data_IF_600698885194
#
_entry.id   IF_600698885194
#
_cell.length_a   1.000
_cell.length_b   1.000
_cell.length_c   1.000
_cell.angle_alpha   90.00
_cell.angle_beta   90.00
_cell.angle_gamma   90.00
#
_symmetry.space_group_name_H-M   'P 1'
#
loop_
_entity.id
_entity.type
_entity.pdbx_description
1 polymer ?
#
# COMPACT_ATOMS: atom_id res chain seq x y z
N UNK A 1 -14.85 29.11 1.38
CA UNK A 1 -15.43 28.36 2.03
C UNK A 1 -15.99 27.36 1.97
N UNK A 2 -17.37 27.25 2.10
CA UNK A 2 -17.63 26.04 1.09
C UNK A 2 -17.54 25.15 0.37
N UNK A 3 -17.37 25.40 -0.79
CA UNK A 3 -16.81 24.78 -1.87
C UNK A 3 -15.17 24.05 -1.32
N UNK A 4 -14.38 24.44 -0.61
CA UNK A 4 -13.19 23.59 -0.04
C UNK A 4 -13.76 22.68 1.08
N UNK A 5 -14.88 23.36 1.77
CA UNK A 5 -15.35 22.67 2.62
C UNK A 5 -15.65 20.60 2.40
N UNK A 6 -16.69 20.99 1.33
CA UNK A 6 -17.36 20.21 0.66
C UNK A 6 -16.20 19.20 0.15
N UNK A 7 -15.16 19.82 -1.44
CA UNK A 7 -14.07 19.48 -1.44
C UNK A 7 -13.09 17.79 -0.62
N UNK A 8 -12.84 18.68 0.65
CA UNK A 8 -12.39 17.87 1.86
C UNK A 8 -13.07 16.79 2.23
N UNK A 9 -14.71 17.17 2.60
CA UNK A 9 -15.35 16.46 3.04
C UNK A 9 -15.52 15.07 1.62
N UNK A 10 -15.99 15.24 0.81
CA UNK A 10 -15.77 14.25 -0.26
C UNK A 10 -14.71 13.76 -0.63
N UNK A 11 -13.37 14.20 -0.38
CA UNK A 11 -12.36 13.48 -0.38
C UNK A 11 -11.96 11.84 0.62
N UNK A 12 -12.38 12.87 1.80
CA UNK A 12 -12.72 11.71 2.87
C UNK A 12 -13.50 11.12 2.71
N UNK A 13 -14.97 11.02 2.51
CA UNK A 13 -15.79 10.18 2.99
C UNK A 13 -15.60 9.30 1.31
N UNK A 14 -15.28 9.89 0.48
CA UNK A 14 -14.26 8.85 -0.77
C UNK A 14 -13.70 7.91 0.08
N UNK A 15 -12.72 8.10 -0.10
CA UNK A 15 -11.38 7.39 0.99
C UNK A 15 -12.09 6.53 1.88
N UNK A 16 -13.31 6.99 2.40
CA UNK A 16 -13.62 5.95 3.65
C UNK A 16 -14.38 4.67 3.33
N UNK A 17 -15.21 5.16 2.43
CA UNK A 17 -16.33 4.51 1.53
C UNK A 17 -15.53 3.30 0.51
N UNK A 18 -13.79 3.66 0.06
CA UNK A 18 -13.14 2.66 -1.18
C UNK A 18 -12.93 1.65 0.38
N UNK A 19 -11.59 2.20 1.66
CA UNK A 19 -11.49 1.51 2.40
C UNK A 19 -12.33 0.32 3.02
N UNK A 20 -13.81 0.90 3.69
CA UNK A 20 -14.79 -0.38 3.83
C UNK A 20 -15.19 -1.79 2.84
N UNK A 21 -15.20 -1.08 1.56
CA UNK A 21 -15.39 -1.88 0.77
C UNK A 21 -14.45 -2.81 0.51
N UNK A 22 -13.05 -2.42 0.53
CA UNK A 22 -11.98 -3.22 0.64
C UNK A 22 -12.02 -4.01 2.18
N UNK A 23 -12.19 -3.70 3.11
CA UNK A 23 -12.23 -4.67 4.19
C UNK A 23 -12.87 -5.53 4.55
N UNK A 24 -14.59 -5.33 3.82
CA UNK A 24 -15.57 -6.23 3.49
C UNK A 24 -15.56 -7.33 2.99
N UNK A 25 -14.87 -6.98 1.61
CA UNK A 25 -14.39 -7.61 0.55
C UNK A 25 -13.64 -8.81 0.93
N UNK A 26 -12.37 -8.32 1.76
CA UNK A 26 -11.18 -9.34 2.12
C UNK A 26 -11.85 -10.26 3.73
N UNK A 27 -12.52 -9.35 4.47
CA UNK A 27 -13.69 -10.45 5.42
C UNK A 27 -14.43 -11.55 4.70
N UNK A 28 -15.21 -10.78 3.81
CA UNK A 28 -16.26 -12.33 3.23
C UNK A 28 -15.29 -13.06 2.44
N UNK A 29 -14.14 -12.59 2.00
CA UNK A 29 -13.86 -13.83 1.23
C UNK A 29 -12.20 -14.56 1.77
N UNK A 30 -11.67 -13.80 2.31
CA UNK A 30 -10.50 -14.53 3.38
C UNK A 30 -10.97 -14.66 4.46
N UNK A 31 -11.86 -14.48 5.12
CA UNK A 31 -12.24 -14.86 6.52
C UNK A 31 -13.33 -15.99 6.22
N UNK A 32 -14.81 -15.06 5.93
CA UNK A 32 -16.00 -15.88 5.65
C UNK A 32 -16.08 -16.95 4.39
N UNK A 33 -15.20 -16.96 3.42
CA UNK A 33 -15.81 -17.98 1.99
C UNK A 33 -14.50 -19.16 2.43
N UNK A 34 -13.31 -18.73 3.10
CA UNK A 34 -12.15 -19.94 3.81
C UNK A 34 -13.05 -20.92 4.74
N UNK A 35 -13.58 -20.60 5.71
CA UNK A 35 -14.57 -20.66 6.71
C UNK A 35 -16.04 -21.52 6.52
N UNK A 36 -16.42 -21.19 5.05
CA UNK A 36 -17.40 -21.85 4.57
C UNK A 36 -16.89 -22.85 3.87
N UNK A 37 -16.03 -22.72 2.86
CA UNK A 37 -15.41 -23.84 2.08
C UNK A 37 -14.56 -25.09 2.86
N UNK A 38 -14.76 -25.05 4.31
CA UNK A 38 -15.00 -25.94 4.89
C UNK A 38 -15.60 -27.14 5.55
N UNK A 39 -17.13 -26.27 5.47
CA UNK A 39 -18.24 -26.59 6.12
C UNK A 39 -19.42 -26.96 5.13
N UNK A 40 -19.16 -26.98 3.56
CA UNK A 40 -19.99 -27.20 2.35
C UNK A 40 -19.02 -27.86 1.32
N UNK A 41 -19.19 -29.29 1.65
CA UNK A 41 -19.01 -30.54 0.70
C UNK A 41 -20.32 -30.86 0.08
N UNK A 42 -21.31 -30.01 0.08
CA UNK A 42 -22.81 -30.32 0.00
C UNK A 42 -23.50 -29.02 -1.17
N UNK A 43 -23.26 -29.69 -2.44
CA UNK A 43 -24.25 -29.61 -3.57
C UNK A 43 -25.25 -28.43 -3.76
N UNK A 44 -24.78 -27.41 -3.84
CA UNK A 44 -25.28 -25.72 -3.97
C UNK A 44 -25.25 -25.30 -5.31
N UNK A 45 -26.16 -24.69 -6.19
CA UNK A 45 -26.24 -24.09 -7.55
C UNK A 45 -24.91 -23.01 -7.40
N UNK A 46 -24.58 -22.68 -8.44
CA UNK A 46 -23.25 -21.71 -8.58
C UNK A 46 -23.90 -20.31 -8.35
N UNK A 47 -25.14 -20.15 -8.64
CA UNK A 47 -25.87 -18.92 -8.42
C UNK A 47 -25.74 -18.23 -7.06
N UNK A 48 -26.20 -19.68 -6.05
CA UNK A 48 -26.86 -18.97 -4.82
C UNK A 48 -25.47 -18.18 -3.89
N UNK A 49 -24.19 -18.90 -4.65
CA UNK A 49 -23.26 -18.98 -3.89
C UNK A 49 -22.92 -17.09 -4.21
N UNK A 50 -23.16 -17.07 -5.16
CA UNK A 50 -22.87 -15.37 -5.30
C UNK A 50 -23.48 -14.17 -4.30
N UNK A 51 -24.59 -14.39 -4.64
CA UNK A 51 -25.57 -14.04 -3.74
C UNK A 51 -25.28 -13.60 -2.28
N UNK A 52 -25.61 -15.34 -2.13
CA UNK A 52 -24.48 -14.97 -0.46
C UNK A 52 -23.59 -14.69 0.02
N UNK A 53 -22.35 -14.49 -0.95
CA UNK A 53 -21.51 -13.83 -0.62
C UNK A 53 -21.80 -12.27 -0.75
N UNK A 54 -22.72 -11.48 -1.44
CA UNK A 54 -22.52 -10.75 -1.31
C UNK A 54 -23.43 -9.81 -0.20
N UNK A 55 -24.27 -10.74 0.30
CA UNK A 55 -24.92 -10.51 1.63
C UNK A 55 -23.95 -10.44 2.45
N UNK A 56 -23.12 -11.58 2.77
CA UNK A 56 -21.83 -11.74 3.88
C UNK A 56 -20.94 -10.28 4.17
N UNK A 57 -20.74 -10.04 2.02
CA UNK A 57 -19.97 -8.69 1.95
C UNK A 57 -20.73 -7.46 2.91
N UNK A 58 -21.95 -7.14 2.91
CA UNK A 58 -22.34 -6.02 3.54
C UNK A 58 -22.52 -6.23 4.42
N UNK A 59 -22.53 -7.15 5.35
CA UNK A 59 -23.07 -7.23 6.62
C UNK A 59 -21.60 -7.10 6.91
N UNK A 60 -20.37 -7.84 6.31
CA UNK A 60 -19.32 -6.89 7.11
C UNK A 60 -18.85 -6.08 7.21
N UNK A 61 -18.91 -5.06 6.01
CA UNK A 61 -18.84 -4.04 5.93
C UNK A 61 -19.60 -3.23 6.80
N UNK A 62 -21.71 -2.94 7.41
CA UNK A 62 -21.97 -2.75 8.13
C UNK A 62 -21.04 -2.68 9.84
N UNK A 63 -20.75 -4.31 10.29
CA UNK A 63 -20.06 -4.43 11.07
C UNK A 63 -18.67 -3.86 11.45
N UNK A 64 -17.94 -4.21 10.58
CA UNK A 64 -16.70 -2.68 10.52
C UNK A 64 -16.99 -1.36 10.79
N UNK A 65 -17.73 -0.91 9.91
CA UNK A 65 -18.17 0.16 10.08
C UNK A 65 -18.92 0.54 11.78
N UNK A 66 -19.65 0.15 11.90
CA UNK A 66 -20.25 0.03 13.20
C UNK A 66 -19.12 -0.23 14.28
N UNK A 67 -17.90 -0.85 14.47
CA UNK A 67 -17.02 -1.16 15.38
C UNK A 67 -15.54 0.26 15.11
N UNK A 68 -15.39 0.54 13.73
CA UNK A 68 -15.37 1.91 13.52
C UNK A 68 -15.90 3.73 14.43
N UNK A 69 -16.81 3.32 14.13
CA UNK A 69 -17.88 4.13 14.37
C UNK A 69 -17.57 4.57 16.18
N UNK A 70 -17.56 2.92 16.63
CA UNK A 70 -17.75 2.95 18.10
C UNK A 70 -16.40 3.42 18.83
N UNK A 71 -15.26 2.57 18.14
CA UNK A 71 -13.92 3.38 18.67
C UNK A 71 -13.65 4.47 18.11
N UNK A 72 -13.99 5.21 17.22
CA UNK A 72 -14.49 6.85 16.96
C UNK A 72 -14.66 7.54 18.20
N UNK A 73 -15.36 7.02 18.58
CA UNK A 73 -16.30 8.32 20.29
C UNK A 73 -15.98 7.85 21.10
N UNK A 74 -15.38 6.50 20.79
CA UNK A 74 -14.74 5.99 22.53
C UNK A 74 -13.04 5.98 22.63
N UNK A 75 -12.11 6.45 21.62
CA UNK A 75 -11.13 6.67 21.59
C UNK A 75 -10.92 7.83 21.50
N UNK A 76 -10.25 8.52 22.89
CA UNK A 76 -9.20 10.03 22.65
C UNK A 76 -9.02 10.33 21.04
N UNK A 77 -9.25 11.68 20.87
CA UNK A 77 -9.03 12.41 19.70
C UNK A 77 -7.41 12.02 19.20
N UNK A 78 -6.63 11.16 19.25
CA UNK A 78 -5.15 11.02 19.09
C UNK A 78 -5.03 10.40 17.71
N UNK A 79 -5.57 10.11 16.69
CA UNK A 79 -5.77 9.97 15.32
C UNK A 79 -4.19 10.07 14.94
N UNK A 80 -3.67 10.77 15.04
CA UNK A 80 -2.16 10.58 14.62
C UNK A 80 -1.50 10.03 14.75
N UNK A 81 -1.54 9.52 15.96
CA UNK A 81 -0.54 8.32 16.74
C UNK A 81 -1.21 7.01 15.85
N UNK A 82 -2.24 6.84 15.95
CA UNK A 82 -3.15 5.47 15.21
C UNK A 82 -2.22 5.03 13.56
N UNK A 83 -2.21 6.53 13.03
CA UNK A 83 -1.48 6.38 10.99
C UNK A 83 -0.55 6.12 11.66
N UNK A 84 0.36 7.09 12.49
CA UNK A 84 2.05 7.21 12.53
C UNK A 84 2.38 5.57 13.23
N UNK A 85 1.62 4.66 13.60
CA UNK A 85 1.68 3.35 14.53
C UNK A 85 1.32 2.57 13.04
N UNK A 86 0.11 2.66 13.06
CA UNK A 86 -0.33 1.24 12.38
C UNK A 86 -0.04 1.14 10.71
N UNK A 87 -0.07 2.39 10.03
CA UNK A 87 0.70 1.96 8.65
C UNK A 87 2.28 1.26 8.47
N UNK A 88 3.29 2.08 9.25
CA UNK A 88 4.35 1.56 9.07
C UNK A 88 4.79 0.38 10.14
N UNK A 89 3.76 0.05 11.02
CA UNK A 89 3.86 -1.41 11.92
C UNK A 89 3.40 -2.79 10.68
N UNK A 90 2.66 -2.36 10.18
CA UNK A 90 1.67 -3.54 8.67
C UNK A 90 3.23 -3.60 7.83
N UNK A 91 3.22 -2.28 7.16
CA UNK A 91 4.08 -1.94 6.15
C UNK A 91 6.16 -2.91 6.56
N UNK A 92 6.52 -2.81 8.24
CA UNK A 92 7.69 -3.25 8.15
C UNK A 92 7.79 -4.88 8.57
N UNK A 93 6.17 -5.23 8.79
CA UNK A 93 6.12 -6.71 9.41
C UNK A 93 6.06 -7.51 8.22
N UNK A 94 5.20 -6.92 7.01
CA UNK A 94 4.84 -7.77 5.46
C UNK A 94 5.36 -7.27 4.63
N UNK A 95 5.68 -5.95 4.63
CA UNK A 95 6.46 -5.82 3.02
C UNK A 95 7.91 -6.41 2.94
N UNK A 96 8.63 -6.75 3.94
CA UNK A 96 9.23 -7.66 3.17
C UNK A 96 9.13 -9.06 2.72
N UNK A 97 8.19 -9.38 2.75
CA UNK A 97 7.37 -11.00 2.61
C UNK A 97 6.54 -10.57 1.25
N UNK A 98 5.88 -9.89 1.10
CA UNK A 98 4.94 -9.12 -0.14
C UNK A 98 6.00 -9.06 -1.08
N UNK A 99 7.10 -8.41 -1.51
CA UNK A 99 8.37 -8.00 -2.42
C UNK A 99 8.98 -9.90 -2.62
N UNK A 100 9.46 -10.69 -1.67
CA UNK A 100 10.49 -11.68 -1.66
C UNK A 100 9.33 -12.39 -2.71
N UNK A 101 7.95 -12.90 -2.16
CA UNK A 101 7.18 -13.62 -2.71
C UNK A 101 6.50 -13.50 -4.47
N UNK A 102 6.96 -12.47 -4.74
CA UNK A 102 7.31 -12.06 -6.66
C UNK A 102 8.54 -12.43 -6.89
N UNK A 103 9.58 -12.59 -6.16
CA UNK A 103 11.10 -12.56 -7.06
C UNK A 103 11.27 -13.40 -6.23
N UNK A 104 11.53 -13.94 -5.30
CA UNK A 104 12.44 -14.92 -4.72
C UNK A 104 12.04 -16.62 -5.30
N UNK A 105 13.05 -17.23 -5.88
CA UNK A 105 12.92 -18.56 -5.82
C UNK A 105 13.21 -19.36 -4.32
N UNK A 106 13.39 -18.60 -4.00
CA UNK A 106 13.83 -19.48 -1.97
C UNK A 106 12.66 -19.32 -0.88
N UNK A 107 11.51 -18.57 -1.17
CA UNK A 107 10.38 -18.41 0.11
C UNK A 107 9.84 -19.06 0.07
N UNK A 108 9.88 -19.67 1.40
CA UNK A 108 8.99 -20.60 2.27
C UNK A 108 7.32 -20.50 2.99
N UNK A 109 6.51 -20.81 2.70
CA UNK A 109 5.24 -20.66 3.44
C UNK A 109 5.88 -20.32 4.96
N UNK A 110 6.71 -21.38 5.82
CA UNK A 110 7.11 -21.06 6.73
C UNK A 110 7.98 -19.87 7.02
N UNK A 111 8.89 -19.57 6.28
CA UNK A 111 9.43 -18.45 6.09
C UNK A 111 9.10 -17.16 5.53
N UNK A 112 7.84 -17.05 5.04
CA UNK A 112 6.79 -16.26 5.30
C UNK A 112 6.07 -15.89 6.30
N UNK A 113 5.93 -17.21 6.48
CA UNK A 113 5.10 -17.25 8.20
C UNK A 113 5.62 -16.09 9.39
N UNK A 114 6.67 -16.65 9.79
CA UNK A 114 7.25 -16.55 10.93
C UNK A 114 8.51 -15.56 10.82
N UNK A 115 8.28 -14.92 9.56
CA UNK A 115 9.15 -13.66 8.95
C UNK A 115 8.19 -12.59 9.23
N UNK A 116 7.08 -12.45 9.22
CA UNK A 116 5.38 -11.75 9.43
C UNK A 116 5.66 -11.60 10.96
N UNK A 117 5.44 -12.69 11.46
CA UNK A 117 5.21 -13.07 12.94
C UNK A 117 6.40 -12.15 13.70
N UNK A 118 7.55 -12.19 13.25
CA UNK A 118 8.63 -11.96 14.11
C UNK A 118 8.24 -10.48 13.75
N UNK A 119 8.25 -9.49 13.00
CA UNK A 119 8.43 -8.35 12.88
C UNK A 119 7.20 -7.71 13.40
N UNK A 120 6.47 -8.19 13.31
CA UNK A 120 5.11 -7.90 13.70
C UNK A 120 5.45 -7.84 15.47
N UNK A 121 5.66 -8.60 16.00
CA UNK A 121 5.89 -8.80 17.81
C UNK A 121 6.96 -7.93 17.72
N UNK A 122 7.99 -7.88 17.36
CA UNK A 122 9.12 -6.82 17.34
C UNK A 122 8.95 -5.62 17.39
N UNK A 123 8.25 -5.31 16.57
CA UNK A 123 7.47 -4.06 16.53
C UNK A 123 6.41 -3.28 17.42
N UNK A 124 5.82 -4.28 17.68
CA UNK A 124 4.80 -4.05 19.03
C UNK A 124 5.66 -4.10 20.25
N UNK A 125 6.84 -5.29 20.29
CA UNK A 125 7.44 -5.01 21.82
C UNK A 125 7.52 -3.76 21.95
N UNK A 126 8.44 -3.41 21.40
CA UNK A 126 9.65 -2.01 21.08
C UNK A 126 8.72 -0.57 21.15
N UNK A 127 7.56 -0.73 20.78
CA UNK A 127 6.61 0.37 20.79
C UNK A 127 6.18 0.13 22.24
N UNK A 128 5.80 -0.71 22.69
CA UNK A 128 5.19 -0.58 23.92
C UNK A 128 6.26 -0.63 25.20
N UNK A 129 7.86 -0.80 24.81
CA UNK A 129 8.52 -0.52 25.73
C UNK A 129 8.70 1.06 25.26
N UNK A 130 8.81 1.55 24.62
CA UNK A 130 8.90 3.11 24.48
C UNK A 130 7.25 3.61 25.34
N UNK A 131 6.24 3.27 25.18
CA UNK A 131 5.14 3.32 25.55
C UNK A 131 5.26 3.84 27.26
N UNK A 132 5.80 2.71 27.81
CA UNK A 132 5.53 2.73 29.13
C UNK A 132 7.18 3.67 30.15
N UNK A 133 8.00 4.03 28.93
CA UNK A 133 8.72 5.04 29.44
C UNK A 133 10.35 4.30 29.62
N UNK A 134 10.40 3.21 29.29
CA UNK A 134 11.58 1.86 29.26
C UNK A 134 12.85 2.39 28.59
N UNK A 135 12.17 2.20 27.08
CA UNK A 135 13.33 2.76 26.20
C UNK A 135 12.99 3.78 25.46
N UNK A 136 14.05 4.60 25.06
CA UNK A 136 14.08 5.75 23.88
C UNK A 136 14.57 5.53 22.99
N UNK A 137 14.27 5.15 21.80
CA UNK A 137 14.92 4.18 20.46
C UNK A 137 15.52 5.38 19.75
N UNK A 138 16.65 5.72 19.06
CA UNK A 138 17.27 6.48 18.07
C UNK A 138 16.54 6.58 17.12
N UNK A 139 16.64 7.24 16.68
CA UNK A 139 15.94 7.39 14.47
C UNK A 139 16.55 6.22 14.11
N UNK A 140 17.53 5.67 13.92
CA UNK A 140 18.57 4.48 13.76
C UNK A 140 17.80 3.01 13.77
N UNK A 141 17.49 2.96 15.06
CA UNK A 141 16.85 2.07 15.47
C UNK A 141 15.55 2.39 15.76
N UNK A 142 14.97 2.77 14.90
CA UNK A 142 13.82 3.04 14.88
C UNK A 142 12.79 1.93 15.18
N UNK A 143 11.82 1.47 15.90
CA UNK A 143 11.18 0.03 15.93
C UNK A 143 10.47 -0.09 14.35
N UNK A 144 10.58 0.39 13.40
CA UNK A 144 9.79 0.25 12.36
C UNK A 144 11.09 -0.24 11.27
N UNK A 145 12.35 0.43 11.20
CA UNK A 145 13.20 -0.51 10.94
C UNK A 145 13.85 -2.21 11.07
N UNK A 146 14.17 -1.95 12.42
CA UNK A 146 14.11 -2.84 13.75
C UNK A 146 13.68 -4.11 12.81
N UNK A 147 11.84 -3.98 12.84
CA UNK A 147 10.78 -5.01 13.15
C UNK A 147 11.22 -5.02 11.22
N UNK A 148 11.62 -4.46 10.47
CA UNK A 148 11.74 -4.97 9.03
C UNK A 148 13.04 -4.93 8.73
N UNK A 149 14.00 -4.90 9.92
CA UNK A 149 15.16 -6.00 9.68
C UNK A 149 15.13 -7.38 9.75
N UNK A 150 14.59 -7.93 11.06
CA UNK A 150 14.32 -8.60 11.73
C UNK A 150 13.34 -9.32 10.61
N UNK A 151 12.00 -9.32 10.27
CA UNK A 151 11.38 -9.59 9.53
C UNK A 151 12.38 -10.59 8.38
N UNK A 152 12.74 -9.47 8.11
CA UNK A 152 13.72 -9.97 6.68
C UNK A 152 14.66 -10.83 7.03
N UNK A 153 15.55 -11.04 8.11
CA UNK A 153 16.68 -11.77 8.83
C UNK A 153 15.96 -13.62 9.28
N UNK A 154 14.62 -13.03 9.99
CA UNK A 154 13.91 -14.81 10.05
C UNK A 154 13.41 -15.18 8.95
N UNK A 155 12.58 -14.42 7.93
CA UNK A 155 12.59 -15.30 6.19
C UNK A 155 13.02 -15.40 6.05
N UNK A 156 14.98 -14.96 5.73
CA UNK A 156 15.95 -15.51 5.20
C UNK A 156 16.83 -17.31 5.78
N UNK A 157 16.24 -17.03 7.16
CA UNK A 157 16.64 -17.92 7.79
C UNK A 157 15.84 -19.08 7.61
N UNK A 158 14.92 -18.99 8.05
CA UNK A 158 13.86 -20.07 7.69
C UNK A 158 13.45 -20.83 6.28
N UNK A 159 13.64 -19.90 5.53
CA UNK A 159 13.53 -20.11 4.27
C UNK A 159 14.63 -20.76 3.67
N UNK A 160 15.69 -20.68 3.93
CA UNK A 160 17.22 -21.38 4.40
C UNK A 160 16.78 -22.99 5.15
N UNK A 161 16.50 -23.15 5.78
CA UNK A 161 16.12 -24.61 5.88
C UNK A 161 15.13 -25.36 5.57
N UNK A 162 14.01 -24.68 4.99
CA UNK A 162 12.74 -24.79 4.25
C UNK A 162 13.10 -25.27 3.24
N UNK A 163 12.39 -26.39 2.50
CA UNK A 163 12.29 -26.60 0.97
C UNK A 163 11.09 -26.03 0.11
N UNK A 164 11.53 -25.66 -0.92
CA UNK A 164 9.82 -24.69 -1.86
C UNK A 164 9.02 -25.89 -2.33
N UNK A 165 7.82 -26.06 -2.24
CA UNK A 165 6.93 -26.86 -2.76
C UNK A 165 7.06 -26.61 -4.23
N UNK A 166 6.71 -27.30 -4.81
CA UNK A 166 6.26 -27.79 -6.48
C UNK A 166 5.22 -26.69 -7.02
N UNK A 167 4.28 -27.04 -6.24
CA UNK A 167 3.15 -25.35 -6.58
C UNK A 167 3.55 -24.24 -6.20
N UNK A 168 4.09 -24.17 -5.53
CA UNK A 168 4.56 -22.91 -4.63
C UNK A 168 5.16 -21.60 -5.77
N UNK A 169 6.25 -22.66 -6.55
CA UNK A 169 7.15 -22.23 -7.39
C UNK A 169 6.82 -22.34 -8.82
N UNK A 170 5.33 -23.27 -9.02
CA UNK A 170 4.88 -23.21 -10.41
C UNK A 170 4.05 -21.96 -10.11
N UNK A 171 3.10 -21.55 -9.08
CA UNK A 171 2.35 -20.68 -8.78
C UNK A 171 3.35 -19.18 -9.31
N UNK A 172 4.45 -19.02 -9.20
CA UNK A 172 5.55 -17.51 -9.28
C UNK A 172 5.62 -17.79 -10.13
N UNK A 173 5.44 -18.62 -11.10
CA UNK A 173 5.95 -18.92 -12.75
C UNK A 173 4.67 -18.26 -13.36
N UNK A 174 3.49 -18.51 -12.88
CA UNK A 174 2.27 -18.39 -13.42
C UNK A 174 2.00 -17.07 -13.33
N UNK A 175 2.33 -16.04 -11.99
CA UNK A 175 2.16 -14.62 -11.74
C UNK A 175 3.55 -13.95 -12.82
N UNK A 176 3.94 -14.45 -13.12
CA UNK A 176 5.11 -13.97 -14.57
C UNK A 176 5.06 -13.45 -15.61
N UNK A 177 3.83 -14.59 -16.31
CA UNK A 177 3.03 -15.27 -17.29
C UNK A 177 1.72 -14.17 -17.70
N UNK A 178 2.10 -13.41 -18.60
CA UNK A 178 1.44 -12.04 -19.11
C UNK A 178 0.32 -12.49 -19.84
N UNK A 179 -0.86 -12.07 -19.06
CA UNK A 179 -2.18 -13.00 -19.79
C UNK A 179 -2.51 -12.09 -20.94
N UNK A 180 -2.81 -13.06 -22.02
CA UNK A 180 -3.20 -12.27 -23.70
C UNK A 180 -4.10 -11.15 -23.48
N UNK A 181 -5.35 -11.52 -22.65
CA UNK A 181 -6.77 -10.62 -22.38
C UNK A 181 -5.81 -9.27 -22.04
N UNK A 182 -4.95 -9.26 -21.32
CA UNK A 182 -4.31 -8.05 -21.18
C UNK A 182 -3.40 -6.59 -22.30
N UNK A 183 -2.97 -7.23 -23.57
CA UNK A 183 -2.17 -6.64 -24.41
C UNK A 183 -3.56 -6.06 -25.18
N UNK A 184 -4.79 -6.37 -24.89
CA UNK A 184 -5.55 -5.84 -25.61
C UNK A 184 -5.70 -3.89 -25.52
N UNK A 185 -5.19 -3.64 -27.08
CA UNK A 185 -4.71 -2.46 -27.45
C UNK A 185 -5.63 -1.00 -27.09
N UNK A 186 -6.97 -1.15 -27.04
CA UNK A 186 -8.21 -0.55 -26.13
C UNK A 186 -7.78 0.06 -24.98
N UNK A 187 -7.22 -1.25 -24.45
CA UNK A 187 -6.84 -1.53 -22.88
C UNK A 187 -5.56 -0.22 -22.35
N UNK A 188 -4.69 -1.12 -23.38
CA UNK A 188 -3.55 0.03 -23.06
C UNK A 188 -3.49 1.33 -23.43
N UNK A 189 -4.12 2.08 -24.64
CA UNK A 189 -4.22 3.45 -24.90
C UNK A 189 -4.89 4.07 -23.72
N UNK A 190 -5.57 3.66 -22.90
CA UNK A 190 -6.60 3.72 -21.63
C UNK A 190 -5.38 4.07 -20.58
N UNK A 191 -4.48 2.86 -20.43
CA UNK A 191 -3.69 2.82 -19.66
C UNK A 191 -2.51 3.90 -19.42
N UNK A 192 -2.10 4.07 -20.99
CA UNK A 192 -1.14 5.06 -20.96
C UNK A 192 -1.44 6.77 -20.78
N UNK A 193 -3.11 6.59 -20.53
CA UNK A 193 -3.56 8.49 -19.99
C UNK A 193 -3.16 8.66 -18.90
N UNK A 194 -3.18 7.37 -17.93
CA UNK A 194 -2.58 7.61 -16.36
C UNK A 194 -1.20 8.10 -16.38
N UNK A 195 0.45 7.46 -16.79
CA UNK A 195 1.30 8.10 -17.08
C UNK A 195 1.49 9.49 -17.25
N UNK A 196 0.64 9.84 -18.46
CA UNK A 196 0.09 11.27 -18.64
C UNK A 196 -0.03 12.22 -17.86
N UNK A 197 -1.60 11.90 -17.34
CA UNK A 197 -1.81 12.36 -15.94
C UNK A 197 -1.03 12.44 -14.63
N UNK A 198 0.13 11.43 -14.49
CA UNK A 198 1.51 11.89 -13.44
C UNK A 198 2.39 12.78 -13.90
N UNK A 199 2.58 12.82 -15.33
CA UNK A 199 3.50 13.91 -15.31
C UNK A 199 3.58 14.86 -15.12
N UNK A 200 2.04 15.64 -15.76
CA UNK A 200 1.36 16.54 -15.91
C UNK A 200 1.15 16.90 -14.37
N UNK A 201 0.36 16.19 -13.40
CA UNK A 201 0.24 16.44 -12.51
C UNK A 201 1.47 16.35 -11.18
N UNK A 202 2.88 15.88 -11.62
CA UNK A 202 4.03 16.59 -10.99
C UNK A 202 4.50 16.81 -11.30
N UNK A 203 4.09 18.28 -12.78
CA UNK A 203 4.65 19.28 -12.81
C UNK A 203 3.89 20.56 -12.42
N UNK A 204 2.61 20.27 -12.13
CA UNK A 204 1.50 21.33 -11.34
C UNK A 204 1.65 20.79 -10.09
N UNK A 205 1.83 19.87 -9.10
CA UNK A 205 2.33 19.96 -7.71
C UNK A 205 3.67 20.46 -7.60
N UNK A 206 4.85 20.36 -8.09
CA UNK A 206 5.80 21.13 -7.97
C UNK A 206 5.88 22.56 -8.00
N UNK A 207 4.88 23.23 -9.00
CA UNK A 207 4.61 24.51 -9.15
C UNK A 207 4.05 25.10 -7.85
N UNK A 208 2.86 24.41 -7.50
CA UNK A 208 2.12 24.67 -6.27
C UNK A 208 3.19 24.71 -5.05
N UNK A 209 3.59 23.47 -5.08
CA UNK A 209 4.28 23.41 -3.49
C UNK A 209 5.58 24.98 -3.79
N UNK A 210 6.28 25.06 -4.94
CA UNK A 210 7.24 26.39 -4.89
C UNK A 210 6.48 27.31 -5.05
N UNK A 211 5.12 27.57 -5.59
CA UNK A 211 4.29 29.00 -5.40
C UNK A 211 3.82 29.45 -3.75
N UNK A 212 3.30 28.40 -3.33
CA UNK A 212 2.15 28.27 -2.15
C UNK A 212 3.15 27.54 -0.62
N UNK A 213 4.12 27.49 -0.47
CA UNK A 213 5.11 26.32 0.52
C UNK A 213 6.54 26.51 0.45
N UNK A 214 7.10 26.64 -0.50
CA UNK A 214 9.12 27.01 -0.71
C UNK A 214 8.93 28.39 -0.46
N UNK A 215 8.22 29.18 -1.16
CA UNK A 215 8.32 30.55 -1.37
C UNK A 215 7.92 31.91 -0.15
N UNK A 216 6.42 31.25 0.33
CA UNK A 216 6.73 31.86 1.43
C UNK A 216 6.63 31.60 2.44
N UNK A 217 7.00 30.35 2.56
CA UNK A 217 8.45 29.53 3.95
C UNK A 217 9.56 30.61 3.41
N UNK A 218 10.17 30.80 2.17
CA UNK A 218 11.15 31.22 2.09
C UNK A 218 11.59 32.69 2.76
N UNK A 219 10.32 33.33 2.53
CA UNK A 219 9.92 34.83 2.79
C UNK A 219 10.14 34.64 4.22
N UNK A 220 9.57 33.89 5.13
CA UNK A 220 9.44 34.30 6.59
C UNK A 220 10.67 33.99 7.12
N UNK A 221 11.23 33.40 6.53
CA UNK A 221 12.52 32.22 7.17
C UNK A 221 13.68 33.69 6.69
N UNK A 222 13.35 33.86 5.54
CA UNK A 222 14.86 34.85 5.06
C UNK A 222 15.09 36.12 5.25
N UNK A 223 14.33 36.42 6.60
CA UNK A 223 15.00 37.68 7.29
C UNK A 223 16.00 37.03 8.22
N UNK A 224 16.61 35.56 7.97
CA UNK A 224 17.64 35.27 8.61
C UNK A 224 18.80 34.80 7.57
N UNK A 225 19.66 35.05 6.71
CA UNK A 225 20.12 34.86 5.34
C UNK A 225 20.71 33.51 4.83
N UNK A 226 20.42 33.50 4.23
CA UNK A 226 21.37 32.64 3.61
C UNK A 226 20.52 32.58 1.78
N UNK A 227 21.86 33.10 0.55
CA UNK A 227 21.25 32.89 -0.70
C UNK A 227 21.54 31.57 -1.44
N UNK A 228 21.11 30.61 -0.76
CA UNK A 228 21.29 29.32 -1.68
C UNK A 228 19.75 28.84 -1.85
N UNK A 229 20.06 27.71 -2.57
CA UNK A 229 18.65 26.73 -2.67
C UNK A 229 18.11 26.47 -1.71
N UNK A 230 17.23 27.36 -1.48
CA UNK A 230 16.15 26.71 -0.08
C UNK A 230 16.16 25.35 0.32
N UNK A 231 16.33 24.89 1.51
CA UNK A 231 15.93 22.84 1.57
C UNK A 231 14.48 22.65 0.92
N UNK A 232 13.73 23.84 1.38
CA UNK A 232 11.99 23.55 0.65
C UNK A 232 11.89 23.75 -0.64
N UNK A 233 12.37 24.59 -1.69
CA UNK A 233 12.60 24.64 -2.66
C UNK A 233 13.28 23.27 -3.38
N UNK A 234 14.16 22.24 -2.95
CA UNK A 234 14.78 21.47 -2.92
C UNK A 234 13.73 19.92 -3.10
N UNK A 235 12.87 20.48 -1.76
CA UNK A 235 12.37 19.00 -1.27
C UNK A 235 10.29 19.01 -2.64
N UNK A 236 10.53 20.47 -3.04
CA UNK A 236 8.89 20.76 -4.03
C UNK A 236 9.29 20.39 -4.74
N UNK A 237 10.88 20.65 -5.33
CA UNK A 237 11.51 20.02 -6.90
C UNK A 237 11.23 18.39 -6.81
N UNK A 238 11.78 17.82 -5.77
CA UNK A 238 11.61 16.54 -5.76
C UNK A 238 10.21 16.07 -5.50
N UNK A 239 9.51 16.28 -4.94
CA UNK A 239 8.36 15.69 -5.06
C UNK A 239 7.68 15.45 -6.25
N UNK A 240 8.07 16.52 -7.36
CA UNK A 240 7.18 16.57 -8.49
C UNK A 240 7.97 15.99 -9.66
N UNK A 241 9.65 15.99 -9.49
CA UNK A 241 10.21 15.13 -10.16
C UNK A 241 10.16 13.33 -10.08
N UNK A 242 9.74 13.57 -8.42
CA UNK A 242 9.79 11.91 -8.94
C UNK A 242 8.53 11.23 -9.32
N UNK A 243 6.95 12.34 -9.24
CA UNK A 243 6.42 11.48 -10.12
C UNK A 243 6.65 11.87 -11.70
N UNK A 244 6.89 13.01 -12.31
CA UNK A 244 7.29 12.81 -13.52
C UNK A 244 8.35 11.51 -13.64
N UNK A 245 9.21 11.30 -13.30
CA UNK A 245 10.48 10.21 -13.44
C UNK A 245 9.63 8.83 -13.25
N UNK A 246 8.73 8.89 -12.49
CA UNK A 246 7.85 7.50 -12.25
C UNK A 246 6.91 7.07 -13.74
N UNK A 247 5.96 8.41 -13.74
CA UNK A 247 5.13 8.77 -14.86
C UNK A 247 6.17 8.22 -16.63
N UNK A 248 6.89 8.80 -16.71
CA UNK A 248 7.99 8.55 -17.62
C UNK A 248 8.20 6.89 -17.83
N UNK A 249 8.30 6.31 -16.74
CA UNK A 249 9.23 4.92 -16.67
C UNK A 249 7.97 4.02 -16.55
N UNK A 250 6.41 4.37 -16.30
CA UNK A 250 5.52 3.66 -16.51
C UNK A 250 5.38 3.42 -17.29
N UNK A 251 5.50 4.40 -18.47
CA UNK A 251 5.10 4.76 -19.71
C UNK A 251 5.70 4.11 -20.66
N UNK A 252 7.02 4.16 -20.29
CA UNK A 252 8.15 2.98 -21.38
C UNK A 252 7.81 1.91 -21.31
N UNK A 253 7.38 1.10 -19.79
CA UNK A 253 7.05 -0.06 -19.27
C UNK A 253 6.21 -0.17 -20.10
N UNK A 254 4.69 0.03 -19.90
CA UNK A 254 3.83 -0.34 -20.63
C UNK A 254 3.99 -0.80 -22.16
N UNK A 255 4.31 0.70 -22.67
CA UNK A 255 5.07 0.52 -24.48
C UNK A 255 5.77 -0.63 -24.56
N UNK A 256 7.46 -1.09 -23.96
CA UNK A 256 8.11 -2.15 -24.21
C UNK A 256 6.80 -3.13 -23.73
N UNK A 257 6.36 -3.90 -22.76
CA UNK A 257 6.10 -4.90 -22.40
C UNK A 257 4.49 -5.38 -22.96
N UNK A 258 3.88 -4.48 -23.21
CA UNK A 258 2.39 -4.13 -23.70
C UNK A 258 2.01 -3.99 -25.24
N UNK A 259 2.81 -3.78 -25.68
CA UNK A 259 3.04 -3.08 -27.10
C UNK A 259 2.98 -3.60 -27.97
N UNK A 260 2.39 -3.92 -28.72
CA UNK A 260 2.42 -5.18 -30.19
C UNK A 260 3.66 -4.40 -30.82
N UNK A 261 3.80 -4.52 -32.21
CA UNK A 261 5.40 -5.06 -33.24
C UNK A 261 4.58 -3.66 -34.10
N UNK A 262 3.52 -3.58 -34.04
CA UNK A 262 2.93 -3.05 -35.32
C UNK A 262 2.75 -1.41 -35.32
N UNK A 263 2.62 -0.94 -33.95
CA UNK A 263 3.31 0.39 -33.88
C UNK A 263 4.09 1.12 -33.83
N UNK A 264 5.66 0.46 -34.17
CA UNK A 264 6.96 0.84 -33.91
C UNK A 264 7.21 1.58 -35.70
N UNK A 265 6.41 1.80 -36.31
CA UNK A 265 6.47 2.39 -37.62
C UNK A 265 5.58 3.18 -38.17
N UNK A 266 5.03 3.69 -37.51
CA UNK A 266 3.95 4.93 -37.78
C UNK A 266 4.35 6.61 -37.00
#
# INVERSE_FOLDING_TARGET
GALLICGVLAAGLSSASTFLSLVGFSVSHDVLGSAAGARDDSDSTNADHHTQRLGSARWSMLAVGLTVIALALLLPRNIFWLTHFAGPLFASSWGAVAFMSIWSHRLTEAGAFWGMTAGFVINVVMNALALIGVAEWPVIADPILIAALSSYLVMIVVSRIGEVSIAERDYRIALHQLPEKEKDSAVVRQTLLWPRAMVFGGVVLSALLTIFYALPFGRAVSVEGSGGMSGELLLALTYGLVLVASGRWVWRRVVRDYGHPDEAES
#
